data_IF_790492296006
#
_entry.id   IF_790492296006
#
_cell.length_a   1.000
_cell.length_b   1.000
_cell.length_c   1.000
_cell.angle_alpha   90.00
_cell.angle_beta   90.00
_cell.angle_gamma   90.00
#
_symmetry.space_group_name_H-M   'P 1'
#
loop_
_entity.id
_entity.type
_entity.pdbx_description
1 polymer ?
#
# COMPACT_ATOMS: atom_id res chain seq x y z
N UNK A 1 -2.16 81.28 -52.82
CA UNK A 1 -3.56 81.30 -53.37
C UNK A 1 -3.48 79.88 -53.22
N UNK A 2 -4.59 79.09 -53.04
CA UNK A 2 -5.41 78.45 -52.85
C UNK A 2 -5.55 76.23 -53.21
N UNK A 3 -6.27 75.85 -52.65
CA UNK A 3 -6.79 75.07 -52.63
C UNK A 3 -6.14 73.66 -53.47
N UNK A 4 -7.06 72.22 -52.91
CA UNK A 4 -6.26 71.24 -52.59
C UNK A 4 -6.74 69.79 -53.67
N UNK A 5 -5.87 68.99 -54.10
CA UNK A 5 -6.55 67.41 -54.69
C UNK A 5 -6.75 66.61 -53.28
N UNK A 6 -8.05 66.40 -52.59
CA UNK A 6 -8.41 64.89 -52.25
C UNK A 6 -8.22 63.84 -52.82
N UNK A 7 -8.61 62.81 -52.10
CA UNK A 7 -8.86 61.52 -52.58
C UNK A 7 -8.05 60.48 -53.55
N UNK A 8 -7.92 59.14 -53.89
CA UNK A 8 -8.39 58.25 -52.37
C UNK A 8 -7.95 56.92 -53.15
N UNK A 9 -7.28 56.20 -53.02
CA UNK A 9 -6.88 54.65 -53.50
C UNK A 9 -6.82 53.79 -52.53
N UNK A 10 -7.46 52.49 -51.80
CA UNK A 10 -7.88 51.44 -53.03
C UNK A 10 -7.00 50.44 -51.63
N UNK A 11 -8.14 50.12 -50.63
CA UNK A 11 -8.11 48.76 -49.89
C UNK A 11 -7.50 47.17 -51.27
N UNK A 12 -6.49 46.71 -50.76
CA UNK A 12 -6.84 45.01 -50.80
C UNK A 12 -6.58 44.47 -49.71
N UNK A 13 -6.89 43.13 -49.80
CA UNK A 13 -7.41 42.14 -48.44
C UNK A 13 -6.48 41.01 -47.44
N UNK A 14 -7.18 40.85 -46.67
CA UNK A 14 -7.09 39.87 -45.79
C UNK A 14 -5.32 39.41 -45.78
N UNK A 15 -4.54 38.99 -44.92
CA UNK A 15 -4.00 38.02 -44.09
C UNK A 15 -4.05 38.13 -42.67
N UNK A 16 -5.10 36.45 -41.84
CA UNK A 16 -5.16 36.54 -41.03
C UNK A 16 -3.83 35.49 -40.58
N UNK A 17 -2.91 35.97 -39.91
CA UNK A 17 -1.98 34.77 -39.04
C UNK A 17 -1.69 35.64 -37.84
N UNK A 18 -2.22 35.26 -36.83
CA UNK A 18 -2.12 33.63 -36.22
C UNK A 18 -0.61 33.75 -35.54
N UNK A 19 -0.39 34.20 -34.39
CA UNK A 19 0.66 33.89 -33.38
C UNK A 19 -0.22 33.24 -31.93
N UNK A 20 -0.84 32.11 -32.17
CA UNK A 20 -1.16 31.60 -30.62
C UNK A 20 0.62 31.06 -30.37
N UNK A 21 0.82 31.37 -29.22
CA UNK A 21 2.07 30.63 -28.30
C UNK A 21 1.36 29.47 -27.39
N UNK A 22 2.35 28.23 -28.30
CA UNK A 22 2.24 27.18 -27.70
C UNK A 22 2.82 27.35 -26.16
N UNK A 23 2.15 27.03 -25.35
CA UNK A 23 2.45 26.83 -24.38
C UNK A 23 2.99 25.28 -24.11
N UNK A 24 3.99 25.25 -24.36
CA UNK A 24 4.64 23.11 -24.07
C UNK A 24 5.06 23.24 -22.45
N UNK A 25 3.66 23.14 -21.63
CA UNK A 25 4.68 22.65 -20.31
C UNK A 25 4.62 21.09 -20.39
N UNK A 26 5.65 20.93 -20.25
CA UNK A 26 5.94 19.21 -20.59
C UNK A 26 5.37 18.65 -19.50
N UNK A 27 4.64 17.19 -20.03
CA UNK A 27 4.06 16.43 -18.90
C UNK A 27 5.36 15.87 -18.86
N UNK A 28 5.63 16.00 -17.23
CA UNK A 28 6.45 14.99 -16.66
C UNK A 28 6.01 13.77 -16.33
N UNK A 29 6.49 12.43 -16.47
CA UNK A 29 5.56 11.48 -15.84
C UNK A 29 6.06 10.84 -14.48
N UNK A 30 5.04 10.85 -13.82
CA UNK A 30 5.11 10.91 -12.17
C UNK A 30 5.51 9.24 -12.20
N UNK A 31 6.87 8.89 -11.74
CA UNK A 31 7.38 7.79 -11.42
C UNK A 31 6.95 7.34 -10.31
N UNK A 32 5.32 6.54 -10.35
CA UNK A 32 4.63 5.73 -9.34
C UNK A 32 5.88 4.60 -8.30
N UNK A 33 5.83 4.62 -7.52
CA UNK A 33 6.61 4.13 -7.07
C UNK A 33 5.46 2.56 -6.09
N UNK A 34 6.04 1.83 -6.41
CA UNK A 34 5.17 0.69 -5.70
C UNK A 34 5.74 0.62 -4.10
N UNK A 35 4.84 0.55 -3.36
CA UNK A 35 5.24 0.37 -2.23
C UNK A 35 4.79 -1.44 -1.46
N UNK A 36 5.25 -2.11 -0.63
CA UNK A 36 4.87 -3.02 -0.32
C UNK A 36 3.94 -3.27 0.95
N UNK A 37 2.70 -3.60 0.77
CA UNK A 37 1.03 -4.18 1.64
C UNK A 37 1.51 -5.58 2.64
N UNK A 38 1.74 -5.84 3.28
CA UNK A 38 0.98 -7.25 3.87
C UNK A 38 -0.61 -7.02 4.11
N UNK A 39 -1.35 -8.12 3.47
CA UNK A 39 -2.68 -8.43 3.85
C UNK A 39 -2.82 -9.62 4.74
N UNK A 40 -3.49 -9.82 5.79
CA UNK A 40 -3.46 -10.69 6.46
C UNK A 40 -5.03 -10.95 6.79
N UNK A 41 -5.76 -12.00 6.25
CA UNK A 41 -6.80 -12.62 6.57
C UNK A 41 -6.69 -12.77 7.61
N UNK A 42 -7.37 -12.70 8.67
CA UNK A 42 -7.98 -13.61 10.46
C UNK A 42 -9.44 -13.60 10.68
N UNK A 43 -9.50 -14.71 11.41
CA UNK A 43 -10.53 -15.66 11.46
C UNK A 43 -10.12 -15.84 12.89
N UNK A 44 -11.52 -15.41 13.72
CA UNK A 44 -11.21 -16.29 15.01
C UNK A 44 -12.81 -16.42 15.80
N UNK A 45 -13.10 -17.74 15.82
CA UNK A 45 -14.47 -18.10 16.37
C UNK A 45 -15.66 -17.91 15.53
N UNK A 46 -15.36 -17.94 13.77
CA UNK A 46 -16.31 -17.42 12.82
C UNK A 46 -16.61 -16.36 12.46
N UNK A 47 -15.34 -15.32 13.46
CA UNK A 47 -15.38 -13.70 12.80
C UNK A 47 -14.01 -13.49 12.01
N UNK A 48 -14.17 -12.88 10.81
CA UNK A 48 -13.31 -12.84 10.21
C UNK A 48 -13.05 -10.85 9.83
N UNK A 49 -11.50 -10.92 9.89
CA UNK A 49 -11.31 -9.05 9.88
C UNK A 49 -9.63 -9.36 8.63
N UNK A 50 -9.84 -8.16 7.70
CA UNK A 50 -8.50 -7.80 7.12
C UNK A 50 -7.85 -7.09 7.78
N UNK A 51 -6.41 -7.22 8.20
CA UNK A 51 -5.38 -6.56 9.00
C UNK A 51 -4.75 -6.40 7.84
N UNK A 52 -4.12 -4.81 7.79
CA UNK A 52 -3.12 -4.18 6.59
C UNK A 52 -1.72 -3.97 7.18
N UNK A 53 -0.42 -4.70 7.13
CA UNK A 53 0.06 -3.79 7.53
C UNK A 53 1.33 -3.66 6.79
N UNK A 54 2.24 -2.22 7.00
CA UNK A 54 3.28 -1.73 6.01
C UNK A 54 4.92 -1.25 6.75
N UNK A 55 5.64 -1.57 5.87
CA UNK A 55 7.21 -1.44 6.17
C UNK A 55 7.16 -0.75 7.56
N UNK A 56 7.75 -1.13 8.54
CA UNK A 56 8.37 -0.16 9.96
C UNK A 56 9.83 0.00 9.85
N UNK A 57 9.52 1.27 10.40
CA UNK A 57 11.21 1.85 10.25
C UNK A 57 12.36 0.42 11.72
N UNK A 58 11.38 0.82 12.91
CA UNK A 58 11.90 0.21 14.16
C UNK A 58 10.86 -0.90 14.28
N UNK A 59 11.68 -2.00 14.33
CA UNK A 59 10.43 -3.35 14.55
C UNK A 59 10.04 -3.63 15.97
N UNK A 60 10.94 -2.99 17.16
CA UNK A 60 10.07 -2.82 18.16
C UNK A 60 9.31 -2.26 18.66
N UNK A 61 8.73 -0.97 18.05
CA UNK A 61 7.85 -0.41 18.17
C UNK A 61 6.23 -0.52 17.55
N UNK A 62 6.62 -1.63 16.47
CA UNK A 62 5.15 -2.06 16.00
C UNK A 62 4.47 -3.05 17.14
N UNK A 63 3.01 -2.19 17.29
CA UNK A 63 2.80 -2.50 18.19
C UNK A 63 1.73 -3.73 17.97
N UNK A 64 1.59 -4.89 18.41
CA UNK A 64 0.81 -5.96 18.29
C UNK A 64 -0.85 -5.66 18.16
N UNK A 65 -2.31 -5.83 17.45
CA UNK A 65 -3.19 -6.12 17.33
C UNK A 65 -3.70 -7.06 17.62
N UNK A 66 -5.04 -6.58 18.86
CA UNK A 66 -5.56 -7.58 19.48
C UNK A 66 -6.87 -8.45 19.08
N UNK A 67 -7.39 -9.56 18.83
CA UNK A 67 -8.09 -10.13 18.30
C UNK A 67 -9.35 -11.04 18.76
N UNK A 68 -10.19 -10.13 19.04
CA UNK A 68 -11.62 -10.44 19.85
C UNK A 68 -10.86 -10.94 21.15
N UNK A 69 -10.09 -9.93 21.62
CA UNK A 69 -9.55 -10.31 23.08
C UNK A 69 -9.06 -11.58 23.90
N UNK A 70 -9.07 -12.50 22.92
CA UNK A 70 -8.19 -14.36 22.82
C UNK A 70 -6.86 -14.07 22.45
N UNK A 71 -6.57 -13.28 21.37
CA UNK A 71 -5.43 -13.40 21.16
C UNK A 71 -4.75 -11.35 20.36
N UNK A 72 -3.77 -11.80 19.99
CA UNK A 72 -2.89 -10.78 19.46
C UNK A 72 -2.22 -11.26 18.06
N UNK A 73 -2.26 -10.56 17.47
CA UNK A 73 -1.51 -10.63 15.90
C UNK A 73 -0.38 -9.52 15.56
N UNK A 74 0.67 -9.73 15.50
CA UNK A 74 1.73 -8.54 15.44
C UNK A 74 2.78 -9.27 14.15
N UNK A 75 2.41 -8.46 13.13
CA UNK A 75 3.37 -8.66 11.60
C UNK A 75 4.37 -7.28 11.84
N UNK A 76 5.91 -7.73 11.92
CA UNK A 76 6.89 -6.86 11.83
C UNK A 76 7.58 -6.84 10.13
N UNK A 77 7.45 -5.95 9.50
CA UNK A 77 8.13 -5.98 8.15
C UNK A 77 8.86 -5.21 7.79
N UNK A 78 10.35 -5.46 7.14
CA UNK A 78 11.29 -4.28 7.18
C UNK A 78 11.70 -4.62 5.92
N UNK A 79 12.33 -3.11 5.15
CA UNK A 79 12.35 -3.33 3.86
C UNK A 79 14.01 -2.53 4.18
N UNK A 80 14.85 -2.89 3.29
CA UNK A 80 16.26 -2.24 2.61
C UNK A 80 15.85 -1.76 1.22
N UNK A 81 15.98 -0.54 1.57
CA UNK A 81 15.53 -0.03 -0.66
C UNK A 81 14.47 -0.16 -0.97
N UNK A 82 14.11 -0.33 -1.67
CA UNK A 82 12.79 -1.10 -2.37
C UNK A 82 12.27 -2.46 -2.10
N UNK A 83 12.85 -3.40 -1.54
CA UNK A 83 12.42 -4.55 -1.13
C UNK A 83 12.77 -5.14 0.10
N UNK A 84 10.77 -5.71 0.67
CA UNK A 84 11.25 -6.54 1.91
C UNK A 84 12.06 -7.62 2.34
N UNK A 85 13.05 -7.11 2.98
CA UNK A 85 14.47 -7.75 3.57
C UNK A 85 13.71 -9.02 4.37
N UNK A 86 12.30 -9.17 5.35
CA UNK A 86 11.83 -9.59 6.07
C UNK A 86 10.65 -9.55 6.44
N UNK A 87 9.68 -9.96 6.68
CA UNK A 87 8.38 -10.48 7.46
C UNK A 87 8.66 -11.22 8.79
N UNK A 88 8.37 -11.03 10.17
CA UNK A 88 7.88 -11.26 11.09
C UNK A 88 6.46 -11.50 11.65
N UNK A 89 5.51 -12.53 11.59
CA UNK A 89 4.58 -12.44 12.25
C UNK A 89 4.88 -13.55 13.93
N UNK A 90 3.61 -12.94 14.48
CA UNK A 90 3.82 -13.49 15.70
C UNK A 90 2.42 -13.10 16.05
N UNK A 91 2.08 -14.76 16.69
CA UNK A 91 0.56 -14.73 17.26
C UNK A 91 0.91 -15.16 18.88
N UNK A 92 0.48 -14.20 19.45
CA UNK A 92 0.05 -14.59 21.17
C UNK A 92 -1.18 -14.83 21.53
N UNK A 93 -1.49 -15.88 22.32
CA UNK A 93 -2.75 -15.89 23.41
C UNK A 93 -2.61 -14.61 24.43
N UNK A 94 -4.17 -14.56 24.98
CA UNK A 94 -4.26 -13.31 25.84
C UNK A 94 -5.18 -14.13 27.34
N UNK A 95 -4.14 -14.72 28.20
CA UNK A 95 -4.56 -15.14 29.54
C UNK A 95 -4.40 -13.61 30.25
N UNK A 96 -5.59 -14.26 31.49
CA UNK A 96 -4.94 -13.06 32.34
C UNK A 96 -3.93 -12.49 33.28
N UNK A 97 -3.01 -13.05 33.09
CA UNK A 97 -1.65 -13.17 33.31
C UNK A 97 -0.48 -12.44 32.94
N UNK A 98 -0.75 -12.22 31.40
CA UNK A 98 -0.28 -11.60 30.45
C UNK A 98 -0.23 -12.78 29.17
N UNK A 99 0.26 -12.02 28.01
CA UNK A 99 0.70 -12.47 26.71
C UNK A 99 1.44 -13.54 26.74
N UNK A 100 1.12 -14.84 26.29
CA UNK A 100 1.81 -15.88 25.90
C UNK A 100 1.92 -15.60 24.40
N UNK A 101 3.34 -16.40 24.03
CA UNK A 101 3.94 -16.66 22.47
C UNK A 101 3.13 -18.28 22.38
N UNK A 102 2.55 -17.93 21.17
CA UNK A 102 1.89 -19.44 20.35
C UNK A 102 2.75 -19.66 19.05
N UNK A 103 3.19 -18.71 18.57
CA UNK A 103 4.12 -19.09 17.02
C UNK A 103 4.53 -17.68 16.68
N UNK A 104 5.93 -18.02 16.31
CA UNK A 104 6.56 -17.13 15.42
C UNK A 104 6.78 -17.59 13.98
N UNK A 105 6.59 -16.80 12.81
CA UNK A 105 7.09 -17.61 11.58
C UNK A 105 7.91 -16.15 11.03
N UNK A 106 8.84 -16.48 10.27
CA UNK A 106 9.61 -15.60 9.80
C UNK A 106 9.88 -15.88 8.48
N UNK A 107 9.69 -14.60 7.50
CA UNK A 107 9.48 -14.70 5.78
C UNK A 107 10.71 -14.05 5.71
N UNK A 108 12.10 -14.71 4.74
CA UNK A 108 13.19 -13.28 4.11
C UNK A 108 13.00 -12.96 3.06
N UNK A 109 13.28 -12.50 2.57
CA UNK A 109 13.20 -11.55 1.43
C UNK A 109 12.09 -12.46 0.17
N UNK A 110 10.71 -12.05 0.96
CA UNK A 110 9.54 -12.52 0.29
C UNK A 110 9.47 -11.21 -0.61
N UNK A 111 9.11 -11.59 -2.01
CA UNK A 111 8.59 -10.74 -3.35
C UNK A 111 7.27 -10.05 -3.24
N UNK A 112 6.73 -8.92 -3.03
CA UNK A 112 5.57 -8.44 -3.02
C UNK A 112 5.19 -8.53 -4.60
N UNK A 113 3.90 -8.78 -4.84
CA UNK A 113 2.92 -9.10 -6.11
C UNK A 113 2.01 -8.06 -6.22
N UNK A 114 1.69 -7.72 -7.67
CA UNK A 114 0.52 -7.03 -8.11
C UNK A 114 -0.68 -7.45 -7.67
N UNK A 115 -1.15 -8.55 -8.00
CA UNK A 115 -2.12 -9.39 -7.72
C UNK A 115 -2.05 -10.84 -7.09
N UNK A 116 -1.70 -11.16 -5.82
CA UNK A 116 -0.89 -12.13 -5.21
C UNK A 116 -2.47 -12.88 -4.77
N UNK A 117 -2.16 -14.29 -4.70
CA UNK A 117 -3.33 -15.14 -4.51
C UNK A 117 -3.69 -14.95 -2.88
N UNK A 118 -5.06 -15.40 -2.69
CA UNK A 118 -4.95 -15.30 -1.05
C UNK A 118 -3.53 -16.26 -0.05
N UNK A 119 -3.86 -15.55 0.79
CA UNK A 119 -2.37 -16.50 1.85
C UNK A 119 -0.93 -16.90 0.75
N UNK A 120 -0.81 -16.62 -0.46
CA UNK A 120 0.31 -17.00 -0.86
C UNK A 120 1.80 -16.48 -0.23
N UNK A 121 1.83 -15.88 0.69
CA UNK A 121 2.91 -15.69 1.83
C UNK A 121 3.04 -16.90 3.08
N UNK A 122 2.00 -17.11 3.56
CA UNK A 122 1.87 -18.06 4.63
C UNK A 122 1.20 -19.18 4.31
N UNK A 123 0.17 -19.46 3.70
CA UNK A 123 -0.36 -20.63 3.53
C UNK A 123 -1.53 -20.19 4.42
N UNK A 124 -2.69 -21.11 4.94
CA UNK A 124 -3.50 -21.26 5.92
C UNK A 124 -3.18 -21.99 6.79
N UNK A 125 -3.06 -21.03 8.33
CA UNK A 125 -1.94 -21.27 9.44
C UNK A 125 -3.42 -21.75 10.29
N UNK A 126 -3.20 -22.54 11.54
CA UNK A 126 -4.31 -22.54 12.77
C UNK A 126 -3.61 -22.52 14.06
N UNK A 127 -4.15 -21.64 14.69
CA UNK A 127 -3.17 -21.81 16.12
C UNK A 127 -4.64 -22.14 17.19
N UNK A 128 -3.72 -22.84 18.24
CA UNK A 128 -4.86 -23.44 18.92
C UNK A 128 -4.39 -22.87 20.66
N UNK A 129 -5.29 -22.34 21.44
CA UNK A 129 -4.73 -21.70 22.95
C UNK A 129 -4.88 -22.77 23.78
N UNK A 130 -4.24 -22.81 24.48
CA UNK A 130 -4.38 -23.99 25.74
C UNK A 130 -5.81 -23.86 26.46
N UNK A 131 -6.46 -22.94 26.01
CA UNK A 131 -8.12 -23.20 26.43
C UNK A 131 -9.10 -23.59 25.33
N UNK A 132 -9.22 -24.78 26.36
CA UNK A 132 -10.44 -25.37 24.82
C UNK A 132 -11.26 -24.50 24.15
N UNK A 133 -11.38 -25.59 23.10
CA UNK A 133 -12.49 -24.55 22.09
C UNK A 133 -12.03 -23.43 21.56
N UNK A 134 -10.64 -22.27 21.44
CA UNK A 134 -9.91 -21.24 20.61
C UNK A 134 -9.02 -21.42 19.67
N UNK A 135 -9.87 -21.21 18.81
CA UNK A 135 -9.13 -21.22 17.53
C UNK A 135 -8.73 -20.33 16.84
N UNK A 136 -7.57 -19.63 16.29
CA UNK A 136 -7.37 -18.49 15.07
C UNK A 136 -6.64 -19.22 14.01
N UNK A 137 -7.46 -18.79 12.67
CA UNK A 137 -7.02 -19.37 11.60
C UNK A 137 -6.70 -17.74 11.17
N UNK A 138 -5.31 -17.90 10.23
CA UNK A 138 -4.85 -16.50 9.44
C UNK A 138 -4.35 -17.21 7.89
N UNK A 139 -4.33 -16.22 7.14
CA UNK A 139 -3.40 -16.44 5.90
C UNK A 139 -3.20 -14.85 5.43
N UNK A 140 -1.83 -15.01 4.91
CA UNK A 140 -1.51 -13.80 4.69
C UNK A 140 -1.04 -13.70 3.25
N UNK A 141 -0.66 -12.40 2.55
CA UNK A 141 -0.44 -12.29 1.08
C UNK A 141 0.53 -10.93 1.20
N UNK A 142 1.16 -11.21 0.55
CA UNK A 142 2.73 -9.45 0.10
C UNK A 142 2.10 -8.96 -1.14
N UNK A 143 1.41 -7.92 -1.07
CA UNK A 143 0.99 -6.86 -2.46
C UNK A 143 1.75 -5.70 -2.56
N UNK A 144 1.97 -5.70 -3.88
CA UNK A 144 2.38 -4.26 -4.38
C UNK A 144 1.47 -3.11 -4.28
N UNK A 145 1.43 -2.19 -3.90
CA UNK A 145 0.47 -0.67 -3.75
C UNK A 145 1.01 0.20 -4.03
N UNK A 146 0.36 0.85 -5.45
CA UNK A 146 0.42 1.66 -6.05
C UNK A 146 0.44 3.15 -5.05
N UNK A 147 1.25 4.18 -4.79
CA UNK A 147 1.47 4.88 -3.25
C UNK A 147 1.01 6.20 -4.07
#
# INVERSE_FOLDING_TARGET
>A
MPTPRLMSDLSPPRRWAGAAGLCLLGLLPAASIAAARLDCEINQGGRSETLHFGPATNPYEVKAVSINERFSFKAVMIERGDKVEYISLYVYYLPPRGPILLQQAKYLAPTAQPYPAAGSLTGRQYLYSPRLERELQYECALVEVES
#
